data_IF_060449946631
#
_entry.id   IF_060449946631
#
_cell.length_a   1.000
_cell.length_b   1.000
_cell.length_c   1.000
_cell.angle_alpha   90.00
_cell.angle_beta   90.00
_cell.angle_gamma   90.00
#
_symmetry.space_group_name_H-M   'P 1'
#
loop_
_entity.id
_entity.type
_entity.pdbx_description
1 polymer ?
#
# COMPACT_ATOMS: atom_id res chain seq x y z
N UNK A 1 5.48 -10.42 16.22
CA UNK A 1 4.53 -10.27 15.39
C UNK A 1 5.21 -9.02 14.76
N UNK A 2 6.01 -8.94 13.44
CA UNK A 2 6.79 -7.78 13.19
C UNK A 2 5.62 -6.42 13.09
N UNK A 3 4.73 -6.58 13.31
CA UNK A 3 3.48 -5.03 13.52
C UNK A 3 2.35 -5.44 14.75
N UNK A 4 1.58 -4.20 15.08
CA UNK A 4 0.85 -4.25 16.10
C UNK A 4 -0.54 -3.85 15.52
N UNK A 5 -1.70 -4.86 15.72
CA UNK A 5 -3.40 -4.45 15.18
C UNK A 5 -3.61 -3.23 15.45
N UNK A 6 -3.68 -2.27 14.66
CA UNK A 6 -4.86 -1.07 14.78
C UNK A 6 -5.54 -0.87 15.91
N UNK A 7 -6.71 -1.93 15.75
CA UNK A 7 -7.72 -2.40 16.61
C UNK A 7 -7.66 -2.24 18.11
N UNK A 8 -6.68 -2.69 18.56
CA UNK A 8 -6.60 -2.75 19.73
C UNK A 8 -6.31 -1.00 20.51
N UNK A 9 -5.87 -0.19 19.85
CA UNK A 9 -5.78 1.49 20.15
C UNK A 9 -6.47 1.83 19.36
N UNK A 10 -7.67 1.77 19.16
CA UNK A 10 -8.71 2.88 18.41
C UNK A 10 -8.58 3.18 17.26
N UNK A 11 -7.28 2.44 16.13
CA UNK A 11 -7.07 3.00 14.83
C UNK A 11 -8.13 1.42 14.11
N UNK A 12 -7.27 1.33 12.67
CA UNK A 12 -8.50 0.77 12.06
C UNK A 12 -7.39 0.27 11.15
N UNK A 13 -8.38 -0.96 10.21
CA UNK A 13 -7.76 -1.18 8.44
C UNK A 13 -8.20 -0.78 7.33
N UNK A 14 -9.27 0.44 7.43
CA UNK A 14 -9.75 1.56 6.70
C UNK A 14 -8.73 2.72 7.04
N UNK A 15 -8.73 3.32 5.90
CA UNK A 15 -8.16 4.90 5.77
C UNK A 15 -9.05 5.51 5.88
N UNK A 16 -8.76 6.85 5.81
CA UNK A 16 -9.93 8.11 5.69
C UNK A 16 -9.87 8.80 4.27
N UNK A 17 -9.92 8.41 3.35
CA UNK A 17 -10.56 8.97 1.94
C UNK A 17 -12.01 10.42 2.42
N UNK A 18 -12.93 9.56 2.88
CA UNK A 18 -13.97 10.45 3.40
C UNK A 18 -14.51 10.16 4.72
N UNK A 19 -15.59 11.40 5.55
CA UNK A 19 -15.59 11.12 6.55
C UNK A 19 -16.51 9.89 6.58
N UNK A 20 -16.92 8.79 6.09
CA UNK A 20 -17.94 8.02 5.82
C UNK A 20 -17.54 6.60 5.49
N UNK A 21 -15.98 6.76 4.36
CA UNK A 21 -15.74 5.61 4.16
C UNK A 21 -14.05 5.64 3.67
N UNK A 22 -13.26 4.46 3.52
CA UNK A 22 -11.83 4.30 3.49
C UNK A 22 -11.42 3.59 2.62
N UNK A 23 -10.20 3.58 2.02
CA UNK A 23 -9.75 2.44 1.15
C UNK A 23 -8.76 1.43 2.17
N UNK A 24 -9.43 0.25 1.91
CA UNK A 24 -8.49 -1.00 2.80
C UNK A 24 -7.13 -1.22 2.67
N UNK A 25 -6.31 -0.98 4.08
CA UNK A 25 -5.02 -1.21 4.38
C UNK A 25 -5.15 -2.65 4.02
N UNK A 26 -4.28 -3.38 2.70
CA UNK A 26 -5.21 -4.60 2.30
C UNK A 26 -3.13 -5.20 2.28
N UNK A 27 -2.50 -4.82 3.00
CA UNK A 27 -1.06 -5.42 2.45
C UNK A 27 -0.27 -4.49 4.35
N UNK A 28 0.73 -5.35 4.55
CA UNK A 28 1.88 -4.92 5.89
C UNK A 28 2.88 -5.95 5.05
N UNK A 29 4.14 -4.20 5.38
CA UNK A 29 5.61 -4.68 5.39
C UNK A 29 5.62 -5.05 6.81
N UNK A 30 6.19 -5.87 7.52
CA UNK A 30 6.41 -6.51 8.68
C UNK A 30 7.67 -5.78 9.06
N UNK A 31 7.51 -5.45 10.20
CA UNK A 31 9.02 -4.42 10.98
C UNK A 31 10.52 -5.81 10.95
N UNK A 32 9.93 -6.77 10.46
CA UNK A 32 10.69 -8.46 10.71
C UNK A 32 11.45 -8.09 9.56
N UNK A 33 11.03 -7.24 8.32
CA UNK A 33 11.87 -7.47 7.03
C UNK A 33 13.61 -6.44 7.55
N UNK A 34 13.79 -6.59 5.96
CA UNK A 34 15.15 -6.16 6.25
C UNK A 34 15.20 -4.43 6.48
N UNK A 35 15.99 -3.91 7.91
CA UNK A 35 16.15 -2.91 8.39
C UNK A 35 16.25 -2.06 7.58
N UNK A 36 16.79 -1.77 6.30
CA UNK A 36 16.98 -0.70 5.22
C UNK A 36 15.75 -0.77 4.34
N UNK A 37 14.85 -1.65 4.27
CA UNK A 37 13.60 -1.33 3.84
C UNK A 37 12.30 -0.77 4.59
N UNK A 38 12.87 -0.67 5.95
CA UNK A 38 12.29 -0.06 6.79
C UNK A 38 12.67 1.10 7.15
N UNK A 39 13.44 2.22 6.37
CA UNK A 39 13.39 3.59 6.43
C UNK A 39 13.36 3.96 5.29
N UNK A 40 12.34 4.81 5.22
CA UNK A 40 11.85 6.21 4.09
C UNK A 40 12.61 5.89 2.64
N UNK A 41 13.96 5.51 2.78
CA UNK A 41 14.65 5.69 1.53
C UNK A 41 14.43 4.25 0.91
N UNK A 42 15.08 3.07 1.54
CA UNK A 42 14.81 1.76 1.58
C UNK A 42 13.66 1.43 0.68
N UNK A 43 12.44 1.76 1.34
CA UNK A 43 11.20 1.65 1.07
C UNK A 43 10.92 2.19 -0.43
N UNK A 44 11.12 3.16 -0.43
CA UNK A 44 11.15 3.78 -1.86
C UNK A 44 11.80 3.11 -3.08
N UNK A 45 13.45 2.68 -2.98
CA UNK A 45 13.70 1.86 -3.85
C UNK A 45 13.18 0.71 -3.55
N UNK A 46 12.70 -0.09 -2.42
CA UNK A 46 11.75 -1.63 -2.90
C UNK A 46 11.13 -1.13 -3.58
N UNK A 47 10.26 0.04 -3.50
CA UNK A 47 8.87 -0.05 -4.46
C UNK A 47 9.38 0.36 -6.01
N UNK A 48 10.15 0.84 -6.33
CA UNK A 48 11.16 0.56 -7.53
C UNK A 48 11.46 -0.71 -8.28
N UNK A 49 11.63 -1.66 -6.89
CA UNK A 49 12.41 -2.71 -7.50
C UNK A 49 11.09 -3.10 -8.06
N UNK A 50 10.01 -3.44 -7.18
CA UNK A 50 8.32 -3.92 -7.37
C UNK A 50 7.69 -3.00 -8.39
N UNK A 51 8.64 -2.64 -9.23
CA UNK A 51 7.49 -1.75 -10.53
C UNK A 51 6.98 -0.15 -10.39
N UNK A 52 7.16 0.22 -9.32
CA UNK A 52 5.78 1.53 -8.30
C UNK A 52 6.91 2.26 -8.05
N UNK A 53 6.92 3.76 -8.29
CA UNK A 53 8.04 4.81 -8.56
C UNK A 53 6.54 6.25 -8.11
N UNK A 54 7.68 6.50 -7.49
CA UNK A 54 6.81 8.23 -6.78
C UNK A 54 6.09 9.03 -8.23
N UNK A 55 5.65 9.64 -7.55
CA UNK A 55 4.44 10.42 -9.05
C UNK A 55 5.25 11.58 -9.99
N UNK A 56 5.04 11.90 -10.59
CA UNK A 56 6.17 12.54 -11.66
C UNK A 56 6.17 14.06 -11.21
N UNK A 57 7.04 14.49 -10.92
CA UNK A 57 7.44 16.14 -10.30
C UNK A 57 6.52 16.13 -9.04
N UNK A 58 6.65 15.54 -8.71
CA UNK A 58 5.78 15.91 -6.90
C UNK A 58 4.29 16.53 -7.21
N UNK A 59 3.66 16.10 -8.56
CA UNK A 59 2.36 17.18 -8.84
C UNK A 59 1.31 15.76 -8.07
N UNK A 60 1.18 15.89 -6.47
CA UNK A 60 0.41 14.81 -5.96
C UNK A 60 -1.40 15.60 -6.59
N UNK A 61 -1.61 14.55 -7.58
CA UNK A 61 -3.04 14.94 -8.35
C UNK A 61 -3.58 13.63 -7.37
N UNK A 62 -4.24 14.49 -6.47
CA UNK A 62 -5.57 12.74 -5.45
C UNK A 62 -5.45 14.19 -4.19
N UNK A 63 -6.80 13.21 -4.01
CA UNK A 63 -7.21 13.84 -2.69
C UNK A 63 -5.69 12.90 -1.37
N UNK A 64 -5.16 13.64 -0.61
CA UNK A 64 -4.01 12.59 0.19
C UNK A 64 -5.46 12.41 1.36
N UNK A 65 -5.18 10.93 2.04
CA UNK A 65 -5.44 10.02 2.43
C UNK A 65 -5.22 9.98 3.79
N UNK A 66 -5.79 10.19 5.59
CA UNK A 66 -5.19 9.73 6.51
C UNK A 66 -5.54 8.61 7.07
N UNK A 67 -4.40 7.63 7.62
CA UNK A 67 -4.77 6.48 8.33
C UNK A 67 -4.60 6.82 10.08
N UNK A 68 -5.28 5.71 11.05
CA UNK A 68 -5.07 6.12 11.83
C UNK A 68 -4.66 4.40 12.68
N UNK A 69 -3.23 3.89 12.56
CA UNK A 69 -2.62 2.70 12.94
C UNK A 69 -2.34 2.33 14.54
N UNK A 70 -3.19 3.37 15.16
CA UNK A 70 -3.32 2.47 16.44
C UNK A 70 -2.04 2.65 17.67
N UNK A 71 -1.28 3.92 16.57
CA UNK A 71 0.11 3.69 17.36
C UNK A 71 0.74 4.78 18.14
N UNK A 72 -1.10 5.54 18.66
CA UNK A 72 -0.62 6.86 19.50
C UNK A 72 -0.26 7.87 18.97
N UNK A 73 -0.02 8.16 17.78
CA UNK A 73 -0.10 9.32 17.05
C UNK A 73 -1.69 9.57 16.07
N UNK A 74 -2.34 8.56 16.09
CA UNK A 74 -3.60 9.20 15.71
C UNK A 74 -3.61 9.14 14.41
N UNK A 75 -4.21 10.11 13.43
CA UNK A 75 -4.54 9.96 12.17
C UNK A 75 -3.26 10.62 11.63
N UNK A 76 -2.88 9.46 10.24
CA UNK A 76 -1.70 10.00 9.83
C UNK A 76 -1.88 10.65 8.37
N UNK A 77 -1.28 11.06 8.16
CA UNK A 77 -1.57 11.54 6.86
C UNK A 77 -0.87 10.98 5.98
N UNK A 78 -0.99 10.12 4.41
CA UNK A 78 0.02 9.45 3.68
C UNK A 78 1.63 9.86 4.02
N UNK A 79 2.35 8.84 3.82
CA UNK A 79 3.64 9.02 4.17
C UNK A 79 4.59 8.81 2.76
N UNK A 80 3.75 7.85 2.08
CA UNK A 80 4.35 7.67 0.35
C UNK A 80 3.05 7.19 -0.61
N UNK A 81 2.75 7.70 -1.41
CA UNK A 81 1.95 7.35 -2.52
C UNK A 81 3.12 6.66 -3.60
N UNK A 82 2.88 5.83 -4.21
CA UNK A 82 3.50 5.20 -5.27
C UNK A 82 2.51 4.55 -6.71
N UNK A 83 2.84 4.82 -7.80
CA UNK A 83 2.12 4.55 -9.00
C UNK A 83 3.16 3.81 -9.63
N UNK A 84 2.18 2.29 -10.02
CA UNK A 84 3.19 1.72 -10.78
C UNK A 84 4.03 2.25 -12.24
N UNK A 85 4.81 1.63 -12.67
CA UNK A 85 5.27 2.26 -13.70
C UNK A 85 5.08 1.25 -15.15
N UNK A 86 5.24 1.85 -16.46
CA UNK A 86 5.26 1.23 -17.17
C UNK A 86 6.26 1.87 -18.25
N UNK A 87 7.24 0.78 -18.15
CA UNK A 87 8.73 0.80 -19.21
C UNK A 87 9.47 2.36 -19.47
N UNK A 88 10.50 2.18 -20.02
CA UNK A 88 11.57 3.05 -19.48
C UNK A 88 11.78 4.65 -20.17
N UNK A 89 11.18 4.75 -20.93
CA UNK A 89 11.14 5.71 -21.97
C UNK A 89 10.03 6.74 -21.86
N UNK A 90 8.97 6.20 -21.16
CA UNK A 90 7.90 7.43 -21.35
C UNK A 90 7.54 7.87 -19.84
N UNK A 91 7.77 7.80 -18.73
CA UNK A 91 7.82 8.92 -17.51
C UNK A 91 6.14 8.23 -16.82
N UNK A 92 6.31 8.06 -15.53
CA UNK A 92 5.27 8.16 -14.54
C UNK A 92 4.16 9.35 -14.73
N UNK A 93 4.68 10.28 -15.61
CA UNK A 93 3.97 11.55 -16.05
C UNK A 93 2.65 11.18 -16.85
N UNK A 94 2.99 9.70 -17.52
CA UNK A 94 1.60 9.20 -18.57
C UNK A 94 0.63 8.17 -17.80
N UNK A 95 1.20 7.65 -16.51
CA UNK A 95 0.34 6.65 -16.11
C UNK A 95 -0.34 8.04 -14.91
N UNK A 96 -0.16 9.10 -14.56
CA UNK A 96 -0.49 9.92 -13.66
C UNK A 96 -2.30 10.40 -14.44
N UNK A 97 -1.87 10.24 -15.87
CA UNK A 97 -2.99 10.82 -16.64
C UNK A 97 -3.52 9.48 -17.20
N UNK A 98 -3.16 8.50 -17.35
CA UNK A 98 -3.47 6.83 -18.10
C UNK A 98 -3.91 5.95 -16.82
N UNK A 99 -4.13 6.29 -15.94
CA UNK A 99 -4.56 5.21 -14.89
C UNK A 99 -3.40 3.86 -14.45
N UNK A 100 -4.05 3.26 -13.33
CA UNK A 100 -3.26 2.36 -13.45
C UNK A 100 -3.23 1.80 -11.60
N UNK A 101 -2.66 0.75 -11.31
CA UNK A 101 -2.24 0.29 -9.84
C UNK A 101 -1.58 1.56 -9.17
N UNK A 102 -1.57 1.79 -7.70
CA UNK A 102 -1.09 2.53 -6.99
C UNK A 102 -1.05 1.71 -5.41
N UNK A 103 -0.56 2.37 -5.01
CA UNK A 103 -0.12 1.98 -3.56
C UNK A 103 -0.30 3.34 -2.55
N UNK A 104 -0.91 3.48 -1.39
CA UNK A 104 -0.55 4.00 -0.34
C UNK A 104 0.19 3.98 0.56
N UNK A 105 0.74 4.27 1.63
CA UNK A 105 1.96 3.95 2.81
C UNK A 105 1.94 4.75 3.69
N UNK A 106 1.63 3.96 5.41
CA UNK A 106 1.70 4.68 6.52
C UNK A 106 2.65 3.68 7.03
N UNK A 107 3.28 4.23 7.75
CA UNK A 107 4.55 3.58 8.70
C UNK A 107 3.88 3.73 10.16
N UNK A 108 4.19 2.56 10.83
CA UNK A 108 3.81 2.31 12.37
C UNK A 108 4.79 2.82 13.28
N UNK A 109 5.43 3.99 13.60
CA UNK A 109 6.34 4.40 14.03
C UNK A 109 5.50 5.32 15.33
N UNK A 110 4.51 5.53 16.09
CA UNK A 110 4.17 6.13 17.11
C UNK A 110 4.54 5.82 18.71
N UNK A 111 4.33 6.59 19.20
CA UNK A 111 4.81 6.79 20.69
C UNK A 111 3.94 4.91 21.48
N UNK A 112 2.78 4.30 21.28
CA UNK A 112 2.48 3.69 21.90
C UNK A 112 2.41 1.67 21.14
N UNK A 113 2.84 1.87 19.99
CA UNK A 113 3.39 0.66 19.11
C UNK A 113 3.97 1.11 18.00
N UNK A 114 5.37 1.02 18.18
CA UNK A 114 6.32 1.09 16.98
C UNK A 114 6.99 -0.31 16.69
N UNK A 115 6.09 -0.97 15.76
CA UNK A 115 6.95 -1.66 15.21
C UNK A 115 8.02 -1.81 14.03
N UNK A 116 7.44 -0.21 13.47
CA UNK A 116 8.58 0.44 12.20
C UNK A 116 7.92 -0.54 11.04
N UNK A 117 6.78 -1.42 11.18
CA UNK A 117 6.12 -2.08 9.45
C UNK A 117 5.80 -0.99 9.02
N UNK A 118 5.61 -0.99 7.81
CA UNK A 118 4.55 -0.37 6.63
C UNK A 118 3.57 -0.41 6.20
N UNK A 119 2.38 0.00 6.25
CA UNK A 119 0.96 -0.68 6.44
C UNK A 119 0.58 -0.01 4.74
N UNK A 120 0.44 -0.39 3.95
CA UNK A 120 -0.46 -0.12 2.57
C UNK A 120 -1.91 -0.41 2.23
N UNK A 121 -2.51 0.42 1.24
CA UNK A 121 -3.65 0.49 0.92
C UNK A 121 -3.58 0.27 -0.82
N UNK A 122 -3.40 -0.84 -1.05
CA UNK A 122 -2.91 -0.99 -2.51
C UNK A 122 -4.67 -1.19 -3.52
N UNK A 123 -4.38 -0.40 -4.65
CA UNK A 123 -5.64 -0.59 -5.44
C UNK A 123 -5.44 -0.71 -6.79
N UNK A 124 -6.45 -1.16 -7.97
CA UNK A 124 -5.83 -1.60 -9.24
C UNK A 124 -7.14 -0.37 -9.83
N UNK A 125 -6.65 0.76 -9.96
CA UNK A 125 -7.60 1.42 -10.76
C UNK A 125 -7.91 1.78 -12.42
N UNK A 126 -7.27 0.63 -12.69
CA UNK A 126 -7.45 0.64 -14.38
C UNK A 126 -6.96 1.96 -15.46
N UNK A 127 -7.13 1.91 -16.83
CA UNK A 127 -6.99 2.75 -17.20
C UNK A 127 -8.04 3.92 -17.35
N UNK A 128 -7.99 4.71 -17.03
CA UNK A 128 -8.23 6.34 -16.72
C UNK A 128 -8.60 6.96 -18.29
N UNK A 129 -9.09 5.58 -18.82
CA UNK A 129 -9.85 6.39 -19.90
C UNK A 129 -11.54 6.69 -19.79
N UNK A 130 -11.58 5.65 -17.95
CA UNK A 130 -12.85 5.81 -17.74
C UNK A 130 -12.91 6.15 -16.88
N UNK A 131 -12.51 7.22 -16.58
CA UNK A 131 -12.78 8.61 -14.86
C UNK A 131 -12.02 7.53 -13.92
N UNK A 132 -10.72 7.08 -13.84
CA UNK A 132 -10.21 7.19 -12.78
C UNK A 132 -10.93 6.27 -11.78
N UNK A 133 -12.22 5.23 -12.27
CA UNK A 133 -12.77 4.51 -11.30
C UNK A 133 -12.34 3.16 -11.39
N UNK A 134 -12.22 2.32 -9.81
CA UNK A 134 -11.51 1.68 -9.19
C UNK A 134 -12.12 0.34 -10.34
N UNK A 135 -11.58 -0.82 -10.79
CA UNK A 135 -12.00 -2.21 -11.76
C UNK A 135 -12.65 -2.50 -10.45
N UNK A 136 -14.05 -3.38 -11.15
CA UNK A 136 -14.35 -4.11 -9.99
C UNK A 136 -13.49 -5.17 -9.40
N UNK A 137 -13.24 -5.79 -8.55
CA UNK A 137 -12.20 -6.48 -7.46
C UNK A 137 -11.17 -5.14 -7.57
N UNK A 138 -10.84 -4.31 -7.94
CA UNK A 138 -9.37 -3.48 -8.02
C UNK A 138 -8.69 -3.59 -6.51
N UNK A 139 -9.25 -3.54 -5.63
CA UNK A 139 -8.38 -4.01 -4.46
C UNK A 139 -7.93 -4.93 -4.07
N UNK A 140 -8.57 -6.41 -4.68
CA UNK A 140 -7.87 -7.61 -4.47
C UNK A 140 -6.97 -7.35 -5.53
N UNK A 141 -6.83 -7.33 -6.92
CA UNK A 141 -5.97 -7.18 -8.00
C UNK A 141 -4.92 -6.73 -8.19
N UNK A 142 -5.01 -5.47 -7.26
CA UNK A 142 -3.80 -4.09 -7.06
C UNK A 142 -3.07 -4.95 -5.74
N UNK A 143 -3.58 -5.24 -4.98
CA UNK A 143 -2.81 -6.11 -3.86
C UNK A 143 -2.15 -7.40 -4.00
N UNK A 144 -3.08 -8.05 -4.80
CA UNK A 144 -2.46 -9.99 -5.32
C UNK A 144 -1.44 -9.63 -6.72
N UNK A 145 -2.13 -9.61 -7.62
CA UNK A 145 -1.43 -9.45 -8.77
C UNK A 145 -0.13 -8.35 -9.34
N UNK A 146 -0.50 -7.09 -8.06
CA UNK A 146 0.93 -6.25 -9.12
C UNK A 146 1.75 -6.09 -7.86
N UNK A 147 1.16 -6.01 -6.47
CA UNK A 147 2.53 -6.01 -5.39
C UNK A 147 2.47 -7.38 -4.97
N UNK A 148 1.85 -8.25 -4.21
CA UNK A 148 2.38 -9.33 -3.70
C UNK A 148 2.95 -10.54 -4.78
N UNK A 149 2.23 -10.50 -6.01
CA UNK A 149 3.28 -11.43 -6.61
C UNK A 149 4.70 -10.90 -6.82
N UNK A 150 5.15 -9.90 -7.39
CA UNK A 150 6.00 -9.24 -7.70
C UNK A 150 6.64 -9.45 -6.39
N UNK A 151 6.32 -9.00 -5.72
CA UNK A 151 7.19 -9.15 -4.21
C UNK A 151 7.91 -10.36 -3.61
N UNK A 152 7.12 -11.70 -4.25
CA UNK A 152 7.34 -12.85 -3.85
C UNK A 152 8.17 -13.68 -4.97
N UNK A 153 8.03 -13.30 -6.27
CA UNK A 153 9.29 -13.64 -7.10
C UNK A 153 10.39 -13.31 -6.93
N UNK A 154 10.46 -11.99 -6.59
CA UNK A 154 11.74 -11.31 -5.96
C UNK A 154 12.37 -10.23 -7.28
N UNK A 155 12.50 -9.31 -6.13
CA UNK A 155 13.01 -8.05 -7.51
C UNK A 155 14.43 -7.76 -7.20
N UNK A 156 14.76 -6.59 -8.40
CA UNK A 156 16.21 -6.25 -8.31
C UNK A 156 16.20 -4.27 -9.18
N UNK A 157 16.76 -4.05 -8.03
CA UNK A 157 16.94 -2.61 -8.60
C UNK A 157 18.43 -2.20 -8.15
N UNK A 158 19.35 -1.54 -8.52
CA UNK A 158 20.70 -0.66 -8.77
C UNK A 158 21.46 -2.26 -8.12
N UNK A 159 21.50 -3.02 -8.33
CA UNK A 159 22.41 -4.05 -8.34
C UNK A 159 21.84 -4.60 -6.39
N UNK A 160 20.92 -4.40 -6.07
CA UNK A 160 20.10 -4.90 -4.80
C UNK A 160 19.13 -6.12 -4.86
N UNK A 161 18.88 -6.91 -4.73
CA UNK A 161 17.98 -8.10 -4.94
C UNK A 161 16.89 -8.07 -3.47
N UNK A 162 15.81 -8.41 -3.69
CA UNK A 162 14.52 -8.32 -2.61
C UNK A 162 13.97 -9.70 -2.90
N UNK A 163 13.85 -10.22 -1.62
CA UNK A 163 12.35 -11.27 -1.85
C UNK A 163 11.19 -11.09 -0.82
N UNK A 164 10.46 -11.66 -0.53
CA UNK A 164 9.27 -11.18 0.18
C UNK A 164 8.71 -12.80 0.52
N UNK A 165 8.91 -13.07 1.51
CA UNK A 165 7.79 -13.91 2.24
C UNK A 165 6.03 -13.65 2.41
N UNK A 166 4.77 -14.15 2.14
CA UNK A 166 3.92 -13.95 2.09
C UNK A 166 3.06 -14.87 3.06
N UNK A 167 2.59 -14.43 3.98
CA UNK A 167 1.17 -14.98 4.73
C UNK A 167 -0.04 -13.92 4.57
N UNK A 168 -0.99 -14.47 4.39
CA UNK A 168 -1.91 -14.27 4.19
C UNK A 168 -2.97 -14.46 5.91
N UNK A 169 -3.89 -13.34 6.05
CA UNK A 169 -4.41 -13.53 7.28
C UNK A 169 -5.92 -12.96 6.80
N UNK A 170 -7.11 -13.30 7.33
CA UNK A 170 -8.60 -13.33 7.29
C UNK A 170 -9.39 -12.33 8.24
N UNK A 171 -8.20 -12.81 8.86
CA UNK A 171 -9.41 -12.10 10.72
C UNK A 171 -9.17 -10.65 11.34
N UNK A 172 -8.23 -10.01 9.88
CA UNK A 172 -7.94 -8.61 10.18
C UNK A 172 -9.27 -6.82 9.80
N UNK A 173 -9.47 -7.65 7.99
CA UNK A 173 -10.50 -7.18 7.55
C UNK A 173 -11.65 -8.24 7.36
N UNK A 174 -13.24 -7.54 7.61
CA UNK A 174 -14.05 -8.27 7.09
C UNK A 174 -14.83 -8.40 5.40
N UNK A 175 -14.83 -9.25 5.13
CA UNK A 175 -14.81 -9.16 3.69
C UNK A 175 -16.64 -8.97 3.32
N UNK A 176 -16.46 -8.08 2.09
CA UNK A 176 -17.22 -7.15 1.63
C UNK A 176 -16.51 -6.07 1.46
N UNK A 177 -18.25 -4.39 1.23
CA UNK A 177 -17.63 -3.44 1.47
C UNK A 177 -17.98 -2.36 2.02
N UNK A 178 -18.11 -2.83 3.40
CA UNK A 178 -18.48 -2.02 4.56
C UNK A 178 -17.74 -0.96 4.75
N UNK A 179 -18.06 0.35 4.68
CA UNK A 179 -17.32 1.28 4.74
C UNK A 179 -15.82 1.71 3.77
N UNK A 180 -16.41 0.42 2.72
CA UNK A 180 -15.28 0.31 1.60
C UNK A 180 -15.64 1.89 0.62
N UNK A 181 -14.66 2.51 0.38
CA UNK A 181 -14.87 3.79 -0.77
C UNK A 181 -15.19 3.02 -2.10
N UNK A 182 -16.12 3.83 -2.75
CA UNK A 182 -17.03 2.95 -4.04
C UNK A 182 -17.78 1.87 -4.31
N UNK A 183 -17.76 1.24 -2.95
CA UNK A 183 -18.36 0.48 -2.95
C UNK A 183 -18.23 -0.82 -3.17
N UNK A 184 -16.84 -1.44 -3.51
CA UNK A 184 -16.41 -2.66 -4.18
C UNK A 184 -15.90 -3.37 -3.09
N UNK A 185 -16.52 -4.51 -3.46
CA UNK A 185 -15.96 -5.82 -2.16
C UNK A 185 -14.87 -6.09 -2.34
N UNK A 186 -14.23 -6.51 -1.02
CA UNK A 186 -12.81 -6.77 -1.10
C UNK A 186 -13.06 -8.10 -0.37
N UNK A 187 -12.04 -9.03 -0.17
CA UNK A 187 -12.14 -10.61 0.52
C UNK A 187 -11.87 -10.58 1.55
N UNK A 188 -11.37 -9.49 2.62
CA UNK A 188 -10.65 -9.53 3.88
C UNK A 188 -9.44 -10.28 4.05
N UNK A 189 -8.88 -10.30 2.92
CA UNK A 189 -7.76 -10.57 2.66
C UNK A 189 -6.50 -9.75 3.28
N UNK A 190 -5.37 -10.05 4.05
CA UNK A 190 -4.57 -8.58 4.52
C UNK A 190 -3.25 -9.64 4.29
N UNK A 191 -2.40 -9.32 3.33
CA UNK A 191 -1.06 -9.72 3.17
C UNK A 191 -0.06 -9.36 3.50
N UNK A 192 0.65 -10.27 4.59
CA UNK A 192 1.54 -10.12 5.16
C UNK A 192 3.20 -10.11 4.80
N UNK A 193 3.90 -9.19 4.04
CA UNK A 193 5.15 -9.39 3.95
C UNK A 193 5.89 -9.14 4.57
N UNK A 194 7.43 -10.20 4.82
CA UNK A 194 8.34 -10.14 5.21
C UNK A 194 9.76 -9.94 4.26
N UNK A 195 10.22 -8.84 3.95
CA UNK A 195 10.88 -8.38 2.89
C UNK A 195 12.30 -8.88 3.11
N UNK A 196 13.31 -9.63 2.33
CA UNK A 196 14.67 -9.68 2.91
C UNK A 196 15.49 -9.76 1.65
N UNK A 197 16.83 -9.01 1.77
CA UNK A 197 17.49 -8.72 0.76
C UNK A 197 18.51 -9.70 0.48
#
# INVERSE_FOLDING_TARGET
LGWHDPRLNGGRFLDFTTPNFGEPLNVIISGHSDPYILTDYGFRDYAKSIGFSEECLGLHIGHLHDADLGDGDGRKTEQYLARQYYFPVWGTCWESLAGGNHFRAWKQNGTQANSGAWFLGCVDCGNSRKNHKIVPNGYNLGRRDWLVDRAVAGSRWKGRWWKADLEWRTDLLAPGNKGVNHGIEQDGRVAILTVMR
#
